data_IF_986896221848
#
_entry.id   IF_986896221848
#
_cell.length_a   1.000
_cell.length_b   1.000
_cell.length_c   1.000
_cell.angle_alpha   90.00
_cell.angle_beta   90.00
_cell.angle_gamma   90.00
#
_symmetry.space_group_name_H-M   'P 1'
#
loop_
_entity.id
_entity.type
_entity.pdbx_description
1 polymer ?
#
# COMPACT_ATOMS: atom_id res chain seq x y z
N UNK A 1 -14.99 -1.61 -19.53
CA UNK A 1 -14.28 -1.75 -18.62
C UNK A 1 -12.40 -2.20 -19.04
N UNK A 2 -12.62 -2.81 -20.04
CA UNK A 2 -10.78 -3.39 -20.62
C UNK A 2 -10.19 -2.22 -21.09
N UNK A 3 -10.72 -1.27 -21.00
CA UNK A 3 -9.90 0.06 -22.45
C UNK A 3 -9.41 1.33 -21.83
N UNK A 4 -9.48 1.43 -20.54
CA UNK A 4 -9.09 2.29 -19.54
C UNK A 4 -7.87 2.02 -19.10
N UNK A 5 -7.20 0.91 -18.72
CA UNK A 5 -6.01 0.48 -18.36
C UNK A 5 -5.17 0.42 -19.03
N UNK A 6 -5.24 -0.05 -20.49
CA UNK A 6 -4.55 0.21 -21.57
C UNK A 6 -3.80 1.73 -22.01
N UNK A 7 -4.61 2.34 -22.11
CA UNK A 7 -4.51 4.04 -22.32
C UNK A 7 -3.30 4.60 -21.41
N UNK A 8 -3.58 4.58 -20.39
CA UNK A 8 -2.63 4.73 -19.13
C UNK A 8 -1.20 4.15 -19.71
N UNK A 9 -0.95 3.19 -19.48
CA UNK A 9 0.07 2.74 -19.70
C UNK A 9 1.17 3.15 -21.62
N UNK A 10 0.16 3.77 -22.75
CA UNK A 10 0.79 3.87 -23.26
C UNK A 10 1.44 5.37 -23.71
N UNK A 11 0.81 6.30 -22.86
CA UNK A 11 1.20 7.75 -22.73
C UNK A 11 2.57 8.33 -21.86
N UNK A 12 2.99 6.81 -21.17
CA UNK A 12 4.21 7.07 -20.42
C UNK A 12 5.46 6.07 -20.88
N UNK A 13 4.97 5.35 -21.89
CA UNK A 13 6.15 4.25 -22.81
C UNK A 13 7.51 5.22 -23.61
N UNK A 14 6.83 6.70 -23.82
CA UNK A 14 7.88 7.68 -24.52
C UNK A 14 8.97 8.08 -23.73
N UNK A 15 9.32 7.82 -22.37
CA UNK A 15 10.09 9.09 -21.67
C UNK A 15 11.09 8.19 -20.92
N UNK A 16 10.98 6.72 -20.79
CA UNK A 16 12.26 5.99 -20.60
C UNK A 16 13.01 6.20 -21.38
N UNK A 17 13.56 6.98 -21.28
CA UNK A 17 15.49 6.82 -22.02
C UNK A 17 16.55 5.45 -21.40
N UNK A 18 16.17 4.41 -21.71
CA UNK A 18 16.95 3.17 -21.78
C UNK A 18 18.84 3.64 -20.71
N UNK A 19 18.31 3.85 -19.46
CA UNK A 19 19.11 3.35 -18.37
C UNK A 19 18.61 2.95 -17.23
N UNK A 20 18.65 1.48 -17.47
CA UNK A 20 18.21 0.49 -16.26
C UNK A 20 16.82 0.48 -16.43
N UNK A 21 16.52 -0.70 -17.39
CA UNK A 21 15.53 -1.65 -17.17
C UNK A 21 15.57 -2.76 -16.02
N UNK A 22 16.72 -2.21 -15.51
CA UNK A 22 16.76 -3.94 -14.98
C UNK A 22 16.57 -3.55 -13.33
N UNK A 23 15.95 -2.68 -12.50
CA UNK A 23 15.53 -2.27 -11.58
C UNK A 23 14.35 -1.84 -11.25
N UNK A 24 13.39 -2.38 -11.98
CA UNK A 24 11.70 -2.70 -11.64
C UNK A 24 11.58 -3.62 -10.36
N UNK A 25 11.20 -2.75 -9.28
CA UNK A 25 10.94 -3.30 -8.32
C UNK A 25 9.54 -4.06 -8.20
N UNK A 26 9.04 -4.92 -7.58
CA UNK A 26 7.83 -5.29 -7.80
C UNK A 26 7.03 -5.26 -6.34
N UNK A 27 5.98 -4.89 -5.90
CA UNK A 27 5.72 -4.69 -5.01
C UNK A 27 4.49 -5.86 -4.65
N UNK A 28 4.74 -6.71 -5.32
CA UNK A 28 4.01 -8.20 -5.15
C UNK A 28 4.66 -9.32 -4.81
N UNK A 29 4.41 -10.60 -3.91
CA UNK A 29 5.07 -11.24 -4.05
C UNK A 29 4.41 -12.30 -4.10
N UNK A 30 4.61 -13.92 -3.89
CA UNK A 30 3.78 -15.20 -3.66
C UNK A 30 3.79 -15.87 -5.72
N UNK A 31 3.07 -16.55 -5.53
CA UNK A 31 3.23 -17.29 -6.97
C UNK A 31 1.22 -17.88 -7.34
N UNK A 32 1.05 -18.82 -6.82
CA UNK A 32 -0.45 -19.02 -6.67
C UNK A 32 -1.16 -18.09 -5.92
N UNK A 33 -0.67 -18.17 -4.87
CA UNK A 33 -1.32 -17.21 -4.20
C UNK A 33 -0.37 -15.89 -4.07
N UNK A 34 -0.86 -14.53 -4.43
CA UNK A 34 -0.10 -13.24 -5.28
C UNK A 34 -0.90 -12.70 -3.73
N UNK A 35 0.01 -11.99 -3.25
CA UNK A 35 -0.35 -10.09 -2.74
C UNK A 35 0.74 -9.60 -3.13
N UNK A 36 -0.38 -8.45 -3.25
CA UNK A 36 0.62 -6.95 -3.93
C UNK A 36 -0.09 -5.54 -3.25
N UNK A 37 1.13 -5.21 -2.84
CA UNK A 37 0.86 -4.01 -1.70
C UNK A 37 0.88 -2.85 -2.68
N UNK A 38 -0.10 -1.45 -2.21
CA UNK A 38 -0.06 -0.46 -2.57
C UNK A 38 -0.23 0.54 -1.32
N UNK A 39 -0.02 2.00 -1.95
CA UNK A 39 0.04 3.71 -1.56
C UNK A 39 0.93 3.43 -0.25
N UNK A 40 0.79 5.23 0.28
CA UNK A 40 2.01 5.40 1.01
C UNK A 40 1.33 5.50 2.62
N UNK A 41 2.05 5.41 3.45
CA UNK A 41 2.22 5.96 5.10
C UNK A 41 1.37 7.55 5.43
N UNK A 42 1.83 8.03 4.88
CA UNK A 42 1.21 9.79 4.49
C UNK A 42 0.30 10.00 3.29
N UNK A 43 0.27 8.72 2.59
CA UNK A 43 -0.85 8.79 1.60
C UNK A 43 -2.36 9.14 2.08
N UNK A 44 -3.59 8.95 0.76
CA UNK A 44 -4.76 8.91 1.01
C UNK A 44 -5.19 7.31 1.83
N UNK A 45 -4.39 6.25 1.72
CA UNK A 45 -4.79 5.44 2.28
C UNK A 45 -3.27 3.85 1.75
N UNK A 46 -3.64 3.19 2.28
CA UNK A 46 -2.87 1.93 2.51
C UNK A 46 -3.80 0.69 1.86
N UNK A 47 -2.95 -0.02 0.78
CA UNK A 47 -3.98 -1.76 0.99
C UNK A 47 -3.04 -3.06 0.22
N UNK A 48 -4.07 -3.61 -0.11
CA UNK A 48 -3.14 -5.10 -0.23
C UNK A 48 -4.56 -5.76 -1.64
N UNK A 49 -4.17 -5.83 -2.78
CA UNK A 49 -5.02 -6.90 -3.08
C UNK A 49 -4.17 -8.29 -3.18
N UNK A 50 -4.72 -9.52 -3.21
CA UNK A 50 -4.46 -10.84 -2.70
C UNK A 50 -5.15 -11.40 -3.97
N UNK A 51 -4.68 -12.13 -4.73
CA UNK A 51 -5.16 -12.96 -5.74
C UNK A 51 -4.77 -14.55 -6.23
N UNK A 52 -5.42 -15.89 -6.41
CA UNK A 52 -5.56 -16.61 -6.12
C UNK A 52 -5.73 -17.45 -4.46
N UNK A 53 -6.46 -16.66 -3.85
CA UNK A 53 -7.41 -17.19 -2.61
C UNK A 53 -8.38 -18.08 -3.53
N UNK A 54 -9.13 -19.32 -2.20
CA UNK A 54 -10.19 -20.23 -2.88
C UNK A 54 -11.28 -19.76 -2.62
N UNK A 55 -12.33 -19.92 -3.30
CA UNK A 55 -13.70 -19.78 -3.19
C UNK A 55 -14.47 -20.23 -1.77
N UNK A 56 -15.16 -19.73 -1.13
CA UNK A 56 -15.98 -20.70 -0.02
C UNK A 56 -15.55 -20.13 1.42
N UNK A 57 -13.98 -20.11 1.41
CA UNK A 57 -13.39 -19.44 2.90
C UNK A 57 -14.33 -18.35 3.79
N UNK A 58 -14.56 -18.73 4.63
CA UNK A 58 -15.46 -17.63 5.66
C UNK A 58 -14.19 -16.63 6.13
N UNK A 59 -14.59 -15.38 5.64
CA UNK A 59 -13.83 -14.31 5.98
C UNK A 59 -14.69 -12.71 5.86
N UNK A 60 -14.09 -11.92 6.98
CA UNK A 60 -14.67 -10.78 7.58
C UNK A 60 -14.03 -9.83 7.38
N UNK A 61 -13.70 -8.43 8.18
CA UNK A 61 -13.23 -7.76 8.53
C UNK A 61 -12.42 -7.85 9.69
N UNK A 62 -13.39 -8.56 10.29
CA UNK A 62 -12.79 -8.36 11.25
C UNK A 62 -11.71 -9.68 11.65
N UNK A 63 -11.70 -10.56 10.98
CA UNK A 63 -10.71 -11.57 11.24
C UNK A 63 -9.18 -11.13 10.34
N UNK A 64 -9.37 -9.98 9.66
CA UNK A 64 -8.16 -9.32 9.60
C UNK A 64 -7.73 -8.07 10.54
N UNK A 65 -8.84 -7.77 10.83
CA UNK A 65 -8.67 -6.37 11.72
C UNK A 65 -7.70 -6.70 13.23
N UNK A 66 -7.99 -7.53 13.39
CA UNK A 66 -7.22 -8.34 14.95
C UNK A 66 -5.84 -8.80 14.67
N UNK A 67 -4.99 -8.63 13.41
CA UNK A 67 -3.93 -8.70 13.18
C UNK A 67 -3.40 -7.08 13.13
N UNK A 68 -4.06 -6.52 12.71
CA UNK A 68 -4.16 -5.30 12.47
C UNK A 68 -3.84 -4.06 13.56
N UNK A 69 -4.78 -4.70 14.82
CA UNK A 69 -4.48 -3.99 16.16
C UNK A 69 -3.55 -4.74 16.90
N UNK A 70 -2.46 -5.39 16.55
CA UNK A 70 -1.41 -6.09 17.34
C UNK A 70 -0.19 -5.22 16.43
N UNK A 71 -0.44 -4.12 15.54
CA UNK A 71 0.35 -2.88 15.32
C UNK A 71 0.26 -1.71 15.44
N UNK A 72 -0.83 -1.34 16.28
CA UNK A 72 -1.09 -0.22 16.72
C UNK A 72 -0.32 0.36 17.59
N UNK A 73 -0.11 1.61 17.34
CA UNK A 73 1.35 2.43 18.38
C UNK A 73 0.40 2.25 19.23
N UNK A 74 1.37 2.22 20.61
CA UNK A 74 1.15 2.70 22.31
C UNK A 74 0.52 0.96 23.01
N UNK A 75 1.07 0.21 22.62
CA UNK A 75 1.03 -1.25 22.61
C UNK A 75 2.50 -1.05 23.95
N UNK A 76 3.72 -0.30 23.71
CA UNK A 76 4.33 -0.04 24.42
C UNK A 76 4.59 1.03 25.61
N UNK A 77 5.06 1.00 26.69
CA UNK A 77 5.64 2.28 27.08
C UNK A 77 6.52 3.07 26.53
N UNK A 78 6.72 3.13 25.52
CA UNK A 78 7.73 4.00 24.99
C UNK A 78 7.25 4.10 23.72
N UNK A 79 5.64 4.00 23.27
CA UNK A 79 5.13 3.91 21.84
C UNK A 79 4.04 5.64 21.91
N UNK A 80 4.22 6.25 21.21
CA UNK A 80 3.85 7.99 21.34
C UNK A 80 2.01 7.37 20.91
N UNK A 81 1.15 7.59 21.90
CA UNK A 81 -0.59 7.34 21.82
C UNK A 81 -1.03 7.90 20.81
N UNK A 82 -1.01 7.32 19.30
CA UNK A 82 -1.71 8.19 18.10
C UNK A 82 -3.07 6.70 18.45
N UNK A 83 -4.37 7.24 18.46
CA UNK A 83 -5.30 7.27 17.95
C UNK A 83 -5.90 7.03 16.53
N UNK A 84 -5.36 5.99 15.63
CA UNK A 84 -5.60 6.08 14.52
C UNK A 84 -6.20 4.73 14.59
N UNK A 85 -7.54 4.81 13.82
CA UNK A 85 -8.45 3.92 13.40
C UNK A 85 -7.89 3.16 12.50
N UNK A 86 -7.07 2.51 12.58
CA UNK A 86 -6.67 2.03 11.17
C UNK A 86 -7.55 0.57 11.12
N UNK A 87 -8.80 1.04 10.22
CA UNK A 87 -9.66 -0.27 10.49
C UNK A 87 -9.78 -0.58 8.81
N UNK A 88 -9.59 -1.58 8.82
CA UNK A 88 -9.54 -2.16 7.33
C UNK A 88 -11.10 -2.65 6.74
N UNK A 89 -10.98 -2.13 5.20
CA UNK A 89 -12.18 -2.38 4.36
C UNK A 89 -11.91 -3.11 3.54
N UNK A 90 -12.96 -4.01 3.19
CA UNK A 90 -12.79 -5.14 2.35
C UNK A 90 -13.84 -4.65 0.74
N UNK A 91 -12.82 -4.36 -0.28
CA UNK A 91 -13.32 -3.81 -1.26
C UNK A 91 -14.10 -4.67 -2.43
N UNK A 92 -13.43 -5.61 -2.04
CA UNK A 92 -14.19 -6.85 -3.42
C UNK A 92 -13.06 -8.22 -2.59
N UNK A 93 -13.49 -9.44 -3.67
CA UNK A 93 -13.19 -10.91 -3.74
C UNK A 93 -14.66 -11.33 -2.19
N UNK A 94 -15.29 -11.51 -1.41
CA UNK A 94 -15.93 -11.43 -0.40
C UNK A 94 -17.70 -11.18 -1.01
N UNK A 95 -18.53 -12.25 -0.72
CA UNK A 95 -19.97 -11.92 -0.84
C UNK A 95 -20.10 -12.80 0.28
N UNK A 96 -21.15 -12.19 1.25
CA UNK A 96 -21.86 -12.62 2.29
C UNK A 96 -20.90 -13.91 3.36
N UNK A 97 -20.10 -12.79 3.73
CA UNK A 97 -19.43 -13.49 4.32
C UNK A 97 -18.15 -14.73 3.94
N UNK A 98 -18.31 -15.49 2.47
CA UNK A 98 -17.43 -15.76 1.83
C UNK A 98 -16.56 -15.51 1.07
N UNK A 99 -15.42 -15.79 0.84
CA UNK A 99 -14.46 -15.59 -0.25
C UNK A 99 -14.99 -15.96 -1.88
N UNK A 100 -14.84 -15.14 -2.53
CA UNK A 100 -15.14 -15.59 -4.09
C UNK A 100 -14.55 -16.17 -5.11
N UNK A 101 -12.87 -16.44 -4.77
CA UNK A 101 -12.25 -16.74 -5.62
C UNK A 101 -12.00 -15.41 -6.74
N UNK A 102 -12.34 -14.63 -7.03
CA UNK A 102 -11.73 -13.25 -6.95
C UNK A 102 -11.36 -12.65 -6.52
N UNK A 103 -10.19 -11.94 -6.82
CA UNK A 103 -9.43 -10.65 -6.21
C UNK A 103 -10.06 -10.13 -4.96
N UNK A 104 -9.12 -10.27 -3.62
CA UNK A 104 -9.80 -9.27 -2.91
C UNK A 104 -8.66 -8.15 -2.67
N UNK A 105 -9.58 -7.45 -2.69
CA UNK A 105 -9.29 -6.12 -2.54
C UNK A 105 -9.15 -5.29 -0.94
N UNK A 106 -8.26 -5.41 -0.29
CA UNK A 106 -8.27 -4.59 1.09
C UNK A 106 -8.00 -3.06 1.23
N UNK A 107 -8.54 -2.20 1.98
CA UNK A 107 -7.40 -0.80 1.95
C UNK A 107 -7.90 -0.47 3.76
N UNK A 108 -6.86 0.60 4.11
CA UNK A 108 -7.18 1.07 5.48
C UNK A 108 -7.13 2.73 4.83
N UNK A 109 -7.69 3.39 5.27
CA UNK A 109 -8.05 4.95 4.89
C UNK A 109 -6.97 5.63 6.41
N UNK A 110 -5.97 6.46 5.54
CA UNK A 110 -5.61 7.19 6.82
C UNK A 110 -6.04 8.63 6.72
N UNK A 111 -6.67 8.48 8.26
CA UNK A 111 -7.35 9.66 8.84
C UNK A 111 -6.55 10.49 9.75
N UNK A 112 -5.92 10.52 9.59
CA UNK A 112 -4.26 11.50 10.36
C UNK A 112 -3.26 12.27 9.22
N UNK A 113 -3.83 12.98 7.66
CA UNK A 113 -3.23 13.09 6.98
C UNK A 113 -2.35 14.28 7.57
N UNK A 114 -1.54 14.86 7.86
CA UNK A 114 -0.96 16.08 8.60
C UNK A 114 0.38 16.44 7.37
N UNK A 115 -0.35 17.30 6.45
CA UNK A 115 0.45 17.75 5.30
C UNK A 115 1.23 18.91 5.58
N UNK A 116 1.20 19.01 6.44
CA UNK A 116 1.79 20.58 7.34
C UNK A 116 3.14 20.15 8.16
N UNK A 117 3.99 19.19 8.11
CA UNK A 117 5.10 19.27 8.73
C UNK A 117 6.11 18.71 8.13
N UNK A 118 6.17 19.06 6.85
CA UNK A 118 6.96 18.53 5.41
C UNK A 118 8.06 19.93 4.60
N UNK A 119 7.85 21.08 5.56
CA UNK A 119 8.52 22.12 4.77
C UNK A 119 10.13 21.75 4.71
N UNK A 120 10.83 21.14 5.99
CA UNK A 120 12.29 21.01 6.05
C UNK A 120 12.23 19.91 5.96
N UNK A 121 11.55 19.15 5.38
CA UNK A 121 12.33 17.33 5.06
C UNK A 121 12.15 17.43 3.34
N UNK A 122 11.61 18.31 2.40
CA UNK A 122 11.79 18.42 1.14
C UNK A 122 13.29 18.69 1.00
N UNK A 123 13.94 18.66 1.62
CA UNK A 123 15.67 19.06 0.79
C UNK A 123 16.70 18.01 1.96
N UNK A 124 16.07 17.56 3.17
CA UNK A 124 16.64 16.37 3.64
C UNK A 124 15.97 15.06 3.79
N UNK A 125 16.97 14.21 3.81
CA UNK A 125 16.49 12.34 3.97
C UNK A 125 16.64 12.38 5.23
N UNK A 126 14.98 11.52 5.44
CA UNK A 126 14.54 11.38 7.02
C UNK A 126 15.30 10.32 7.98
N UNK A 127 16.50 10.36 8.75
CA UNK A 127 17.15 8.81 9.28
C UNK A 127 16.04 8.04 9.59
N UNK A 128 16.62 6.56 9.20
CA UNK A 128 15.51 5.18 9.74
C UNK A 128 14.53 5.67 8.50
N UNK A 129 14.49 5.91 7.50
CA UNK A 129 12.90 6.24 6.42
C UNK A 129 13.26 5.86 5.14
N UNK A 130 12.94 4.96 4.22
CA UNK A 130 13.16 4.98 2.82
C UNK A 130 13.60 5.89 2.22
N UNK A 131 13.48 6.80 2.33
CA UNK A 131 13.61 8.38 1.28
C UNK A 131 15.12 8.00 0.67
N UNK A 132 15.91 7.95 0.81
CA UNK A 132 16.58 7.99 0.30
C UNK A 132 17.02 7.21 -0.29
N UNK A 133 16.59 5.57 0.12
CA UNK A 133 17.21 4.46 -0.69
C UNK A 133 15.30 4.69 -1.72
N UNK A 134 14.76 4.99 -1.81
CA UNK A 134 13.51 5.31 -2.88
C UNK A 134 14.25 6.35 -3.87
N UNK A 135 14.79 7.48 -3.48
CA UNK A 135 15.35 8.25 -4.49
C UNK A 135 16.20 7.65 -5.54
N UNK A 136 17.24 6.75 -4.83
CA UNK A 136 18.28 6.09 -4.91
C UNK A 136 17.60 4.71 -6.44
N UNK A 137 16.58 4.10 -6.25
CA UNK A 137 15.79 2.99 -6.73
C UNK A 137 15.06 3.55 -7.74
N UNK A 138 14.06 4.46 -8.00
CA UNK A 138 13.02 4.91 -8.39
C UNK A 138 13.37 6.19 -9.16
N UNK A 139 14.42 7.17 -8.83
CA UNK A 139 15.23 8.30 -9.65
C UNK A 139 14.11 9.37 -9.54
N UNK A 140 12.80 9.15 -8.55
CA UNK A 140 12.12 10.29 -7.94
C UNK A 140 11.49 10.07 -6.51
N UNK A 141 11.43 11.39 -6.04
CA UNK A 141 10.88 10.90 -4.22
C UNK A 141 10.14 12.17 -4.10
N UNK A 142 8.98 11.53 -3.38
CA UNK A 142 7.80 12.06 -2.89
C UNK A 142 8.40 12.37 -0.97
N UNK A 143 8.69 13.05 -1.08
CA UNK A 143 8.98 13.67 0.34
C UNK A 143 8.52 13.10 1.60
N UNK A 144 7.12 12.86 1.40
CA UNK A 144 5.64 13.00 2.05
C UNK A 144 5.59 11.97 2.40
N UNK A 145 5.52 10.47 1.96
CA UNK A 145 5.78 9.67 2.53
C UNK A 145 5.68 8.30 1.63
N UNK A 146 6.37 8.57 0.35
CA UNK A 146 6.08 7.99 -0.87
C UNK A 146 7.90 7.13 -0.43
#
# INVERSE_FOLDING_TARGET
MRLYAGMIFQTHSNTITGKDTNHMSQSSFGNKFKVTTWGESHGKALGAVIDGCPAGLPLCEEDIQKFLDRRKPGQSRYTTARKEGDLVEILSGVFEGKTTGTPISLMVRNTDQRSRDYGNIAYSYRPGHADYTFDQKYGFRDYRGG
#
